data_IF_572941296432
#
_entry.id   IF_572941296432
#
_cell.length_a   1.000
_cell.length_b   1.000
_cell.length_c   1.000
_cell.angle_alpha   90.00
_cell.angle_beta   90.00
_cell.angle_gamma   90.00
#
_symmetry.space_group_name_H-M   'P 1'
#
loop_
_entity.id
_entity.type
_entity.pdbx_description
1 polymer ?
#
# COMPACT_ATOMS: atom_id res chain seq x y z
N UNK A 1 -74.88 41.44 8.03
CA UNK A 1 -73.97 42.14 7.09
C UNK A 1 -72.93 41.20 6.21
N UNK A 2 -72.78 40.88 5.21
CA UNK A 2 -72.41 41.17 3.83
C UNK A 2 -71.25 40.48 3.80
N UNK A 3 -71.57 39.58 2.66
CA UNK A 3 -71.07 38.96 1.52
C UNK A 3 -69.55 39.57 0.99
N UNK A 4 -69.12 37.98 0.64
CA UNK A 4 -69.38 37.99 -0.96
C UNK A 4 -68.35 36.90 -0.90
N UNK A 5 -68.73 36.00 -2.30
CA UNK A 5 -68.81 34.93 -3.06
C UNK A 5 -66.92 34.76 -3.54
N UNK A 6 -66.88 33.48 -3.94
CA UNK A 6 -67.05 32.71 -4.76
C UNK A 6 -65.76 33.08 -5.60
N UNK A 7 -65.02 32.30 -5.92
CA UNK A 7 -64.48 31.74 -7.47
C UNK A 7 -63.77 30.32 -7.66
N UNK A 8 -64.28 29.36 -7.71
CA UNK A 8 -63.47 28.34 -8.91
C UNK A 8 -62.43 28.48 -9.48
N UNK A 9 -61.00 27.70 -9.44
CA UNK A 9 -60.44 27.30 -10.77
C UNK A 9 -59.97 25.84 -11.26
N UNK A 10 -60.57 24.86 -11.45
CA UNK A 10 -59.69 23.85 -11.84
C UNK A 10 -58.39 24.04 -12.62
N UNK A 11 -57.85 22.88 -12.28
CA UNK A 11 -56.09 23.26 -12.94
C UNK A 11 -55.38 21.88 -12.84
N UNK A 12 -55.51 20.65 -13.46
CA UNK A 12 -54.39 19.78 -14.04
C UNK A 12 -53.29 18.95 -12.49
N UNK A 13 -53.79 17.94 -12.61
CA UNK A 13 -53.11 16.93 -12.23
C UNK A 13 -51.47 16.77 -13.44
N UNK A 14 -49.97 16.97 -12.94
CA UNK A 14 -48.87 17.15 -13.48
C UNK A 14 -48.77 15.69 -12.84
N UNK A 15 -49.02 14.61 -13.50
CA UNK A 15 -47.90 13.28 -13.18
C UNK A 15 -46.48 13.74 -13.13
N UNK A 16 -45.50 14.03 -12.11
CA UNK A 16 -44.33 14.38 -12.13
C UNK A 16 -43.14 12.82 -12.49
N UNK A 17 -43.08 12.41 -13.69
CA UNK A 17 -42.62 10.95 -13.73
C UNK A 17 -41.18 11.37 -12.74
N UNK A 18 -41.04 10.67 -11.98
CA UNK A 18 -39.92 10.42 -10.84
C UNK A 18 -38.62 9.53 -12.01
N UNK A 19 -37.79 10.14 -12.79
CA UNK A 19 -36.53 9.70 -13.18
C UNK A 19 -35.88 8.91 -12.32
N UNK A 20 -35.93 6.90 -12.32
CA UNK A 20 -34.84 6.86 -11.30
C UNK A 20 -33.63 7.00 -11.89
N UNK A 21 -32.97 8.02 -11.74
CA UNK A 21 -31.86 8.32 -11.40
C UNK A 21 -31.05 7.19 -10.97
N UNK A 22 -30.27 6.16 -11.92
CA UNK A 22 -29.61 5.30 -11.14
C UNK A 22 -28.72 6.07 -10.65
N UNK A 23 -27.82 6.18 -9.44
CA UNK A 23 -27.12 7.06 -8.64
C UNK A 23 -25.56 6.21 -9.36
N UNK A 24 -24.70 6.52 -9.83
CA UNK A 24 -23.42 6.48 -10.36
C UNK A 24 -22.95 6.13 -8.80
N UNK A 25 -22.77 5.43 -8.43
CA UNK A 25 -21.50 5.34 -7.20
C UNK A 25 -20.20 6.12 -7.29
N UNK A 26 -20.45 6.93 -6.51
CA UNK A 26 -19.32 7.80 -6.32
C UNK A 26 -18.20 7.00 -6.64
N UNK A 27 -17.39 6.93 -7.43
CA UNK A 27 -16.19 5.95 -7.09
C UNK A 27 -14.80 6.72 -6.26
N UNK A 28 -15.29 5.92 -4.48
CA UNK A 28 -14.44 6.27 -3.94
C UNK A 28 -13.03 5.67 -3.35
N UNK A 29 -12.37 6.75 -3.98
CA UNK A 29 -10.74 6.97 -4.57
C UNK A 29 -10.12 6.08 -3.08
N UNK A 30 -10.95 6.27 -2.28
CA UNK A 30 -9.91 6.23 -0.84
C UNK A 30 -9.96 4.88 0.31
N UNK A 31 -11.05 4.22 -0.56
CA UNK A 31 -11.75 3.17 -0.14
C UNK A 31 -10.99 1.84 -0.74
N UNK A 32 -10.71 2.58 -1.75
CA UNK A 32 -10.24 1.64 -3.11
C UNK A 32 -9.09 0.39 -2.76
N UNK A 33 -9.11 -0.83 -2.74
CA UNK A 33 -8.19 -1.66 -2.43
C UNK A 33 -7.68 -2.06 -4.34
N UNK A 34 -6.24 -1.63 -4.58
CA UNK A 34 -5.14 -1.25 -5.79
C UNK A 34 -5.34 -2.89 -6.34
N UNK A 35 -5.62 -3.83 -5.08
CA UNK A 35 -5.60 -5.16 -5.86
C UNK A 35 -6.93 -5.56 -7.04
N UNK A 36 -7.97 -4.42 -6.75
CA UNK A 36 -9.19 -4.51 -7.39
C UNK A 36 -8.85 -4.31 -8.87
N UNK A 37 -8.03 -3.06 -9.15
CA UNK A 37 -6.94 -2.74 -10.84
C UNK A 37 -7.18 -4.01 -11.33
N UNK A 38 -6.03 -4.78 -10.76
CA UNK A 38 -5.48 -6.07 -11.64
C UNK A 38 -6.26 -6.53 -11.88
N UNK A 39 -7.33 -6.93 -11.59
CA UNK A 39 -8.68 -7.91 -12.39
C UNK A 39 -9.09 -7.66 -13.51
N UNK A 40 -8.78 -6.30 -14.03
CA UNK A 40 -9.09 -5.78 -15.95
C UNK A 40 -7.83 -6.46 -16.47
N UNK A 41 -6.88 -6.27 -16.03
CA UNK A 41 -5.61 -6.25 -16.33
C UNK A 41 -5.38 -7.92 -16.48
N UNK A 42 -5.65 -8.15 -15.65
CA UNK A 42 -5.38 -10.08 -15.69
C UNK A 42 -6.29 -10.62 -17.25
N UNK A 43 -7.53 -9.93 -16.93
CA UNK A 43 -8.55 -10.68 -17.88
C UNK A 43 -8.37 -10.18 -19.39
N UNK A 44 -7.55 -9.07 -19.44
CA UNK A 44 -6.90 -8.50 -20.60
C UNK A 44 -5.72 -9.69 -20.82
N UNK A 45 -4.82 -10.05 -19.84
CA UNK A 45 -3.95 -10.73 -20.52
C UNK A 45 -4.15 -12.52 -20.60
N UNK A 46 -5.13 -12.45 -20.35
CA UNK A 46 -6.25 -13.90 -20.61
C UNK A 46 -6.62 -13.99 -21.78
N UNK A 47 -7.39 -11.94 -22.55
CA UNK A 47 -7.72 -12.59 -23.52
C UNK A 47 -6.63 -12.22 -24.92
N UNK A 48 -5.86 -11.96 -24.38
CA UNK A 48 -4.47 -12.00 -25.41
C UNK A 48 -3.51 -13.35 -25.55
N UNK A 49 -3.99 -14.38 -24.36
CA UNK A 49 -3.44 -15.33 -24.39
C UNK A 49 -2.86 -16.19 -25.58
N UNK A 50 -1.85 -16.81 -26.22
CA UNK A 50 -2.15 -17.55 -27.43
C UNK A 50 -2.72 -16.43 -28.45
N UNK A 51 -2.45 -15.02 -28.48
CA UNK A 51 -2.66 -14.54 -29.92
C UNK A 51 -1.51 -14.11 -30.04
N UNK A 52 -0.93 -13.82 -31.40
CA UNK A 52 -0.01 -13.01 -32.20
C UNK A 52 -0.82 -11.60 -32.76
N UNK A 53 -0.03 -10.48 -32.42
CA UNK A 53 0.08 -9.25 -32.30
C UNK A 53 0.92 -9.00 -33.85
N UNK A 54 0.83 -8.39 -34.94
CA UNK A 54 1.71 -7.87 -35.95
C UNK A 54 2.39 -6.67 -35.59
N UNK A 55 1.98 -5.42 -35.20
CA UNK A 55 2.32 -4.84 -34.80
C UNK A 55 1.83 -4.34 -33.04
N UNK A 56 2.24 -3.66 -32.92
CA UNK A 56 1.88 -2.72 -31.59
C UNK A 56 0.62 -1.96 -31.01
N UNK A 57 0.47 -1.39 -32.33
CA UNK A 57 -1.11 -0.78 -32.59
C UNK A 57 -2.26 -2.08 -32.87
N UNK A 58 -1.83 -2.91 -33.62
CA UNK A 58 -3.08 -3.88 -33.41
C UNK A 58 -3.56 -4.80 -32.00
N UNK A 59 -2.20 -4.85 -30.73
CA UNK A 59 -2.15 -5.08 -29.58
C UNK A 59 -3.15 -3.69 -28.77
N UNK A 60 -2.99 -2.51 -29.34
CA UNK A 60 -3.94 -1.26 -28.26
C UNK A 60 -5.09 -1.45 -28.79
N UNK A 61 -5.04 -1.97 -30.35
CA UNK A 61 -6.57 -1.96 -30.40
C UNK A 61 -7.83 -3.04 -30.21
N UNK A 62 -7.11 -4.25 -30.10
CA UNK A 62 -7.98 -5.00 -29.50
C UNK A 62 -8.07 -4.65 -28.02
N UNK A 63 -6.89 -4.65 -27.11
CA UNK A 63 -7.11 -4.11 -25.93
C UNK A 63 -8.87 -2.91 -25.79
N UNK A 64 -8.41 -2.07 -26.85
CA UNK A 64 -9.51 -0.90 -26.95
C UNK A 64 -10.82 -1.64 -27.41
N UNK A 65 -10.90 -2.86 -28.44
CA UNK A 65 -12.26 -3.54 -28.48
C UNK A 65 -12.09 -4.30 -27.12
N UNK A 66 -11.68 -4.87 -26.23
CA UNK A 66 -11.55 -5.98 -25.26
C UNK A 66 -12.68 -4.84 -24.35
N UNK A 67 -12.60 -4.04 -24.70
CA UNK A 67 -12.60 -3.27 -23.41
C UNK A 67 -14.24 -2.60 -23.76
N UNK A 68 -14.23 -2.10 -24.95
CA UNK A 68 -15.78 -1.16 -25.43
C UNK A 68 -16.57 -2.68 -25.72
N UNK A 69 -16.40 -3.87 -26.03
CA UNK A 69 -17.49 -4.78 -26.18
C UNK A 69 -17.74 -5.79 -25.43
N UNK A 70 -17.64 -5.48 -24.03
CA UNK A 70 -17.92 -6.15 -23.07
C UNK A 70 -17.25 -7.36 -22.85
N UNK A 71 -16.15 -7.60 -23.66
CA UNK A 71 -15.43 -9.40 -23.50
C UNK A 71 -14.98 -8.87 -22.24
N UNK A 72 -14.55 -8.13 -21.47
CA UNK A 72 -13.88 -7.97 -19.91
C UNK A 72 -14.50 -8.70 -18.83
N UNK A 73 -16.62 -7.86 -18.77
CA UNK A 73 -17.46 -8.01 -18.33
C UNK A 73 -18.25 -8.86 -18.06
N UNK A 74 -18.02 -9.87 -19.70
CA UNK A 74 -18.59 -11.13 -19.61
C UNK A 74 -17.21 -12.19 -19.95
N UNK A 75 -16.09 -12.34 -19.09
CA UNK A 75 -15.34 -13.12 -19.05
C UNK A 75 -15.37 -14.10 -18.07
N UNK A 76 -15.27 -15.30 -18.62
CA UNK A 76 -15.73 -16.63 -18.23
C UNK A 76 -14.71 -17.34 -18.47
N UNK A 77 -13.72 -17.83 -17.20
CA UNK A 77 -12.34 -18.88 -17.54
C UNK A 77 -12.94 -20.08 -17.67
N UNK A 78 -12.46 -20.59 -18.71
CA UNK A 78 -12.77 -22.59 -18.32
C UNK A 78 -11.55 -23.01 -17.77
N UNK A 79 -10.75 -22.56 -16.76
CA UNK A 79 -9.91 -23.55 -16.05
C UNK A 79 -10.16 -23.05 -14.58
N UNK A 80 -10.31 -24.06 -13.71
CA UNK A 80 -10.57 -23.77 -12.36
C UNK A 80 -9.87 -22.75 -11.43
N UNK A 81 -8.41 -22.98 -11.73
CA UNK A 81 -7.55 -22.46 -11.26
C UNK A 81 -8.06 -20.66 -11.67
N UNK A 82 -8.29 -20.50 -13.09
CA UNK A 82 -8.77 -19.05 -13.18
C UNK A 82 -10.03 -18.47 -12.93
N UNK A 83 -10.99 -19.20 -12.63
CA UNK A 83 -12.10 -19.19 -11.79
C UNK A 83 -11.80 -18.99 -10.52
N UNK A 84 -11.13 -19.31 -10.03
CA UNK A 84 -10.74 -19.36 -8.45
C UNK A 84 -9.91 -17.60 -8.10
N UNK A 85 -9.52 -17.65 -9.01
CA UNK A 85 -8.47 -15.98 -9.30
C UNK A 85 -9.51 -15.15 -9.45
N UNK A 86 -10.20 -15.44 -10.46
CA UNK A 86 -11.25 -14.21 -10.72
C UNK A 86 -12.29 -14.03 -9.41
N UNK A 87 -12.55 -14.79 -8.73
CA UNK A 87 -13.40 -14.64 -7.66
C UNK A 87 -12.46 -14.19 -6.28
N UNK A 88 -11.58 -14.62 -6.36
CA UNK A 88 -10.62 -14.07 -5.45
C UNK A 88 -10.38 -12.29 -5.86
N UNK A 89 -10.20 -11.57 -6.76
CA UNK A 89 -9.90 -10.48 -7.19
C UNK A 89 -11.86 -9.77 -7.12
N UNK A 90 -12.78 -10.05 -7.05
CA UNK A 90 -13.87 -9.64 -6.56
C UNK A 90 -14.05 -9.75 -4.99
N UNK A 91 -13.52 -10.78 -4.45
CA UNK A 91 -13.23 -10.37 -2.67
C UNK A 91 -12.08 -9.12 -2.08
N UNK A 92 -11.03 -9.07 -3.14
CA UNK A 92 -10.45 -7.84 -2.60
C UNK A 92 -11.61 -6.46 -2.45
N UNK A 93 -12.59 -6.53 -3.22
CA UNK A 93 -13.31 -5.48 -2.93
C UNK A 93 -14.74 -5.34 -1.74
N UNK A 94 -14.49 -6.65 -1.41
CA UNK A 94 -15.18 -6.77 -0.18
C UNK A 94 -14.53 -7.00 1.18
N UNK A 95 -15.34 -7.08 2.27
CA UNK A 95 -14.90 -6.97 3.54
C UNK A 95 -15.43 -7.75 4.69
N UNK A 96 -15.18 -8.10 5.75
CA UNK A 96 -15.27 -9.12 6.87
C UNK A 96 -15.74 -10.52 6.31
N UNK A 97 -16.92 -11.22 6.77
CA UNK A 97 -17.21 -12.51 6.51
C UNK A 97 -17.51 -12.76 4.87
N UNK A 98 -18.12 -11.55 4.12
CA UNK A 98 -18.14 -11.68 2.65
C UNK A 98 -16.64 -12.21 1.84
N UNK A 99 -15.62 -11.25 2.48
CA UNK A 99 -14.44 -11.48 1.70
C UNK A 99 -13.58 -13.03 2.16
N UNK A 100 -14.08 -13.67 3.30
CA UNK A 100 -13.56 -14.78 4.05
C UNK A 100 -13.72 -15.62 3.13
N UNK A 101 -15.80 -15.61 3.10
CA UNK A 101 -16.20 -16.91 2.41
C UNK A 101 -15.91 -16.88 0.93
N UNK A 102 -15.37 -15.67 0.59
CA UNK A 102 -15.01 -15.97 -1.05
C UNK A 102 -13.60 -16.12 -1.27
N UNK A 103 -12.69 -16.34 -0.07
CA UNK A 103 -11.49 -16.68 -0.59
C UNK A 103 -11.70 -18.32 -0.03
N UNK A 104 -12.51 -18.30 0.64
CA UNK A 104 -12.78 -20.32 0.91
C UNK A 104 -14.01 -20.64 -0.18
N UNK A 105 -14.51 -20.26 -0.86
CA UNK A 105 -14.84 -20.49 -2.26
C UNK A 105 -14.14 -21.03 -3.10
N UNK A 106 -12.49 -19.78 -3.40
CA UNK A 106 -12.35 -20.12 -4.62
C UNK A 106 -11.33 -21.28 -4.37
N UNK A 107 -11.12 -21.66 -3.35
CA UNK A 107 -9.84 -22.99 -2.75
C UNK A 107 -10.82 -24.04 -2.71
N UNK A 108 -12.05 -24.22 -2.51
CA UNK A 108 -13.09 -24.97 -3.17
C UNK A 108 -13.35 -25.35 -4.49
N UNK A 109 -12.91 -24.44 -5.28
CA UNK A 109 -12.85 -24.34 -6.73
C UNK A 109 -11.77 -24.51 -7.12
N UNK A 110 -10.81 -24.45 -6.65
CA UNK A 110 -9.06 -24.96 -6.67
C UNK A 110 -8.16 -24.36 -5.92
N UNK A 111 -7.54 -25.28 -5.31
CA UNK A 111 -6.31 -25.08 -4.56
C UNK A 111 -5.43 -24.82 -5.20
N UNK A 112 -4.90 -24.27 -6.31
CA UNK A 112 -3.87 -23.61 -6.88
C UNK A 112 -4.32 -21.94 -7.00
N UNK A 113 -4.71 -21.88 -5.90
CA UNK A 113 -5.04 -19.77 -5.96
C UNK A 113 -4.03 -19.54 -4.69
N UNK A 114 -3.12 -18.99 -4.91
CA UNK A 114 -2.57 -17.86 -4.21
C UNK A 114 -3.14 -17.15 -3.25
N UNK A 115 -3.40 -15.78 -3.53
CA UNK A 115 -4.30 -15.36 -3.41
C UNK A 115 -5.54 -15.27 -2.09
N UNK A 116 -6.07 -16.69 -2.72
CA UNK A 116 -7.06 -17.01 -1.61
C UNK A 116 -6.54 -17.41 -0.19
N UNK A 117 -5.17 -17.60 0.12
CA UNK A 117 -4.64 -17.81 1.10
C UNK A 117 -3.97 -16.85 1.66
N UNK A 118 -3.52 -15.83 0.84
CA UNK A 118 -2.88 -14.12 1.36
C UNK A 118 -4.48 -13.94 2.09
N UNK A 119 -5.76 -13.66 1.34
CA UNK A 119 -7.00 -13.05 2.02
C UNK A 119 -7.01 -13.47 3.44
N UNK A 120 -6.85 -15.20 3.56
CA UNK A 120 -6.93 -16.10 4.59
C UNK A 120 -6.01 -15.47 5.86
N UNK A 121 -5.18 -15.24 5.24
CA UNK A 121 -4.18 -14.94 6.36
C UNK A 121 -3.92 -13.29 6.54
N UNK A 122 -4.59 -12.43 6.04
CA UNK A 122 -4.67 -11.09 5.73
C UNK A 122 -5.85 -11.04 7.08
N UNK A 123 -7.11 -11.61 7.76
CA UNK A 123 -8.14 -11.57 8.16
C UNK A 123 -7.75 -12.75 9.18
N UNK A 124 -6.77 -13.55 9.42
CA UNK A 124 -6.52 -14.65 10.64
C UNK A 124 -5.87 -13.58 12.05
N UNK A 125 -5.98 -13.74 12.97
CA UNK A 125 -5.57 -13.04 14.14
C UNK A 125 -4.43 -13.51 14.76
N UNK A 126 -4.41 -15.04 14.87
CA UNK A 126 -2.89 -16.14 15.23
C UNK A 126 -1.97 -15.96 14.49
N UNK A 127 -0.89 -15.63 14.80
CA UNK A 127 0.37 -15.10 14.31
C UNK A 127 0.92 -16.29 13.97
N UNK A 128 1.05 -17.51 14.02
CA UNK A 128 1.04 -18.70 13.43
C UNK A 128 0.47 -19.25 12.59
N UNK A 129 -0.62 -18.66 12.85
CA UNK A 129 -1.66 -19.24 11.09
C UNK A 129 -1.75 -18.31 10.63
N UNK A 130 -0.93 -17.20 10.62
CA UNK A 130 -0.79 -16.10 9.11
C UNK A 130 0.50 -17.05 8.78
N UNK A 131 1.77 -17.03 9.12
CA UNK A 131 2.39 -17.80 9.19
C UNK A 131 2.34 -18.83 8.10
N UNK A 132 1.39 -20.02 8.35
CA UNK A 132 0.63 -21.16 7.63
C UNK A 132 0.67 -20.92 6.15
N UNK A 133 -0.43 -20.37 6.43
CA UNK A 133 -1.31 -19.43 5.60
C UNK A 133 -0.55 -18.55 4.36
N UNK A 134 0.12 -17.76 4.70
CA UNK A 134 1.10 -16.80 3.54
C UNK A 134 2.12 -18.05 3.07
N UNK A 135 2.38 -19.17 3.84
CA UNK A 135 3.55 -20.14 3.56
C UNK A 135 2.86 -21.10 2.37
N UNK A 136 1.64 -21.31 2.63
CA UNK A 136 0.84 -22.27 1.29
C UNK A 136 0.82 -21.47 0.26
N UNK A 137 0.26 -20.18 0.45
CA UNK A 137 0.46 -18.73 -0.70
C UNK A 137 1.87 -19.02 -1.76
N UNK A 138 2.55 -19.15 -0.43
CA UNK A 138 4.08 -18.54 -1.49
C UNK A 138 4.76 -20.46 -1.76
N UNK A 139 4.25 -21.35 -1.86
CA UNK A 139 4.37 -23.06 -2.32
C UNK A 139 3.96 -23.18 -3.07
N UNK A 140 2.38 -22.57 -2.98
CA UNK A 140 1.35 -22.91 -4.56
C UNK A 140 1.45 -21.87 -5.55
N UNK A 141 2.05 -20.48 -5.23
CA UNK A 141 2.60 -19.85 -6.17
C UNK A 141 3.87 -19.91 -6.91
N UNK A 142 4.87 -21.26 -6.26
CA UNK A 142 5.90 -21.16 -7.06
C UNK A 142 6.15 -22.34 -7.39
N UNK A 143 5.17 -23.27 -7.35
CA UNK A 143 4.51 -24.92 -7.90
C UNK A 143 3.96 -24.36 -9.16
N UNK A 144 3.14 -23.11 -9.35
CA UNK A 144 2.70 -22.45 -10.48
C UNK A 144 3.28 -21.85 -11.38
N UNK A 145 4.74 -20.95 -11.09
CA UNK A 145 5.29 -20.43 -11.29
C UNK A 145 6.61 -21.15 -12.08
N UNK A 146 6.81 -22.21 -11.72
CA UNK A 146 8.12 -23.22 -11.75
C UNK A 146 9.28 -22.16 -11.37
N UNK A 147 10.31 -23.30 -11.33
CA UNK A 147 11.45 -22.77 -10.89
C UNK A 147 12.28 -21.43 -12.34
N UNK A 148 11.92 -21.47 -13.56
CA UNK A 148 12.87 -20.50 -14.68
C UNK A 148 12.37 -19.08 -14.85
N UNK A 149 11.42 -18.98 -14.25
CA UNK A 149 10.64 -17.70 -13.88
C UNK A 149 11.34 -16.77 -13.42
N UNK A 150 12.32 -17.46 -11.94
CA UNK A 150 12.68 -16.90 -11.12
C UNK A 150 13.80 -15.85 -11.62
N UNK A 151 14.39 -17.09 -12.52
CA UNK A 151 15.73 -16.38 -12.99
C UNK A 151 15.35 -15.62 -14.38
N UNK A 152 14.43 -16.15 -14.91
CA UNK A 152 14.51 -15.54 -16.28
C UNK A 152 13.83 -13.77 -16.15
N UNK A 153 12.77 -13.58 -15.39
CA UNK A 153 12.37 -12.36 -15.15
C UNK A 153 12.36 -11.86 -14.18
N UNK A 154 14.03 -12.59 -13.20
CA UNK A 154 14.61 -11.27 -12.23
C UNK A 154 14.55 -10.09 -12.33
N UNK A 155 14.18 -8.61 -11.54
CA UNK A 155 14.19 -7.76 -11.41
C UNK A 155 12.52 -7.17 -12.23
N UNK A 156 12.09 -7.86 -12.87
CA UNK A 156 10.68 -7.44 -13.43
C UNK A 156 9.26 -8.38 -12.79
N UNK A 157 9.73 -8.71 -12.18
CA UNK A 157 8.54 -9.62 -11.24
C UNK A 157 7.07 -8.79 -11.24
N UNK A 158 7.22 -7.76 -10.58
CA UNK A 158 6.02 -6.79 -10.52
C UNK A 158 5.46 -6.72 -11.70
N UNK A 159 6.22 -6.53 -12.80
CA UNK A 159 5.52 -5.91 -14.49
C UNK A 159 4.62 -7.01 -14.86
N UNK A 160 4.88 -8.61 -14.34
CA UNK A 160 4.15 -9.52 -14.68
C UNK A 160 2.77 -10.19 -13.55
N UNK A 161 2.03 -10.17 -14.32
CA UNK A 161 0.50 -9.86 -13.54
C UNK A 161 0.42 -11.64 -12.51
N UNK A 162 1.00 -12.99 -13.40
CA UNK A 162 1.24 -13.77 -12.52
C UNK A 162 2.23 -14.12 -11.53
N UNK A 163 2.93 -13.37 -11.17
CA UNK A 163 4.21 -13.29 -10.23
C UNK A 163 3.07 -12.37 -9.04
N UNK A 164 2.55 -11.67 -9.74
CA UNK A 164 2.06 -10.97 -7.97
C UNK A 164 1.61 -11.50 -6.89
N UNK A 165 0.54 -12.73 -7.16
CA UNK A 165 0.15 -13.42 -5.71
C UNK A 165 0.98 -14.17 -5.14
N UNK A 166 2.55 -14.18 -5.89
CA UNK A 166 3.74 -14.91 -4.64
C UNK A 166 4.31 -13.75 -4.08
N UNK A 167 4.61 -12.29 -5.18
CA UNK A 167 5.21 -11.35 -4.42
C UNK A 167 4.12 -10.79 -2.89
N UNK A 168 3.09 -11.17 -3.35
CA UNK A 168 1.94 -10.54 -2.37
C UNK A 168 2.24 -11.16 -0.87
N UNK A 169 2.21 -12.85 -1.27
CA UNK A 169 2.35 -14.17 -0.40
C UNK A 169 3.67 -13.68 0.63
N UNK A 170 4.78 -13.51 -0.11
CA UNK A 170 6.16 -13.42 0.31
C UNK A 170 5.58 -12.02 1.43
N UNK A 171 5.40 -10.68 1.05
CA UNK A 171 5.45 -9.56 1.90
C UNK A 171 4.81 -10.52 3.08
N UNK A 172 3.30 -10.71 2.84
CA UNK A 172 2.38 -11.19 4.13
C UNK A 172 3.11 -12.19 5.03
N UNK A 173 3.81 -12.94 4.26
CA UNK A 173 4.73 -14.21 5.00
C UNK A 173 5.94 -13.14 6.04
N UNK A 174 7.09 -12.62 5.16
CA UNK A 174 7.86 -11.66 5.97
C UNK A 174 7.62 -11.07 6.95
N UNK A 175 5.78 -10.01 6.68
CA UNK A 175 5.68 -9.58 7.97
C UNK A 175 5.24 -10.31 9.71
N UNK A 176 4.57 -11.62 8.88
CA UNK A 176 4.09 -12.58 10.00
C UNK A 176 5.49 -12.61 10.34
N UNK A 177 6.31 -13.32 10.41
CA UNK A 177 7.65 -13.71 10.48
C UNK A 177 8.67 -12.86 10.88
N UNK A 178 8.21 -11.44 11.07
CA UNK A 178 8.63 -10.48 11.73
C UNK A 178 7.83 -10.64 13.29
N UNK A 179 6.77 -10.29 12.78
CA UNK A 179 6.07 -10.07 14.58
C UNK A 179 5.72 -11.41 15.48
N UNK A 180 6.85 -12.62 14.71
CA UNK A 180 7.06 -13.66 15.83
C UNK A 180 8.48 -13.65 15.99
N UNK A 181 9.32 -12.40 15.79
CA UNK A 181 10.32 -12.77 16.31
C UNK A 181 11.71 -12.97 15.32
N UNK A 182 11.30 -13.85 14.09
CA UNK A 182 11.90 -14.34 13.32
C UNK A 182 12.49 -13.75 12.31
N UNK A 183 13.70 -12.69 12.45
CA UNK A 183 14.06 -11.35 11.78
C UNK A 183 14.98 -12.08 10.75
N UNK A 184 15.45 -12.84 11.11
CA UNK A 184 16.91 -13.29 9.76
C UNK A 184 16.10 -14.01 8.49
N UNK A 185 14.97 -14.49 8.94
CA UNK A 185 13.72 -15.01 7.93
C UNK A 185 13.16 -14.35 6.87
N UNK A 186 12.48 -13.13 7.70
CA UNK A 186 11.82 -11.67 7.36
C UNK A 186 12.81 -10.92 6.48
N UNK A 187 13.81 -10.82 7.02
CA UNK A 187 14.82 -9.97 6.35
C UNK A 187 15.32 -11.05 5.12
N UNK A 188 15.99 -11.68 4.82
CA UNK A 188 15.60 -12.81 3.72
C UNK A 188 14.74 -12.93 2.68
N UNK A 189 13.85 -12.62 2.82
CA UNK A 189 12.30 -12.52 2.38
C UNK A 189 12.23 -10.98 1.74
N UNK A 190 12.42 -10.31 2.60
CA UNK A 190 12.49 -9.11 2.34
C UNK A 190 14.07 -8.42 0.95
N UNK A 191 14.70 -8.78 1.22
CA UNK A 191 16.04 -8.71 0.36
C UNK A 191 15.38 -9.94 -1.01
N UNK A 192 15.41 -10.45 -1.02
CA UNK A 192 14.73 -11.19 -2.18
C UNK A 192 13.33 -11.09 -3.05
N UNK A 193 12.32 -9.93 -2.49
CA UNK A 193 11.58 -9.26 -3.03
C UNK A 193 11.85 -7.96 -3.75
N UNK A 194 13.01 -7.53 -2.74
CA UNK A 194 13.57 -6.20 -3.85
C UNK A 194 14.64 -6.38 -4.86
N UNK A 195 15.63 -8.04 -4.85
CA UNK A 195 16.33 -8.11 -6.09
C UNK A 195 15.33 -9.18 -6.92
N UNK A 196 14.48 -9.30 -7.01
CA UNK A 196 13.10 -9.83 -7.76
C UNK A 196 12.33 -8.79 -8.61
N UNK A 197 11.91 -7.27 -7.67
CA UNK A 197 11.34 -6.23 -8.27
C UNK A 197 12.08 -4.76 -7.45
N UNK A 198 13.31 -4.66 -8.08
CA UNK A 198 14.21 -3.41 -7.65
C UNK A 198 13.30 -2.15 -7.67
N UNK A 199 12.64 -2.18 -8.77
CA UNK A 199 11.40 -0.73 -8.29
C UNK A 199 10.54 -0.52 -7.00
N UNK A 200 10.17 -1.57 -6.49
CA UNK A 200 9.62 -1.74 -5.08
C UNK A 200 8.07 -1.15 -5.14
N UNK A 201 7.49 -1.92 -5.99
CA UNK A 201 6.06 -1.52 -6.22
C UNK A 201 4.84 -2.03 -5.01
N UNK A 202 5.71 -2.39 -4.16
CA UNK A 202 5.22 -3.01 -2.96
C UNK A 202 5.69 -2.34 -1.65
N UNK A 203 6.90 -1.53 -1.42
CA UNK A 203 7.40 -0.68 -0.28
C UNK A 203 7.96 -1.43 0.58
N UNK A 204 8.62 -2.61 0.35
CA UNK A 204 9.31 -3.47 1.15
C UNK A 204 10.96 -2.90 1.58
N UNK A 205 11.64 -1.69 0.72
CA UNK A 205 12.17 -1.28 0.94
C UNK A 205 11.85 -0.10 2.71
N UNK A 206 10.55 0.11 2.51
CA UNK A 206 10.81 0.77 4.27
C UNK A 206 11.00 -0.54 5.35
N UNK A 207 9.86 -1.48 5.34
CA UNK A 207 10.41 -2.68 6.44
C UNK A 207 11.64 -3.09 6.50
N UNK A 208 12.08 -3.37 5.11
CA UNK A 208 13.61 -4.04 5.12
C UNK A 208 14.65 -2.71 5.64
N UNK A 209 14.27 -1.32 5.81
CA UNK A 209 15.53 -0.02 6.22
C UNK A 209 15.16 -0.52 8.04
N UNK A 210 13.87 -0.49 8.62
CA UNK A 210 13.76 -0.79 9.49
C UNK A 210 14.40 -1.95 10.31
N UNK A 211 13.81 -3.36 9.81
CA UNK A 211 14.80 -4.27 10.21
C UNK A 211 16.11 -4.06 9.87
N UNK A 212 16.92 -3.45 9.08
CA UNK A 212 18.23 -3.39 9.60
C UNK A 212 18.60 -2.28 10.44
N UNK A 213 17.80 -1.60 10.89
CA UNK A 213 18.20 -0.54 11.89
C UNK A 213 17.83 -1.32 13.28
N UNK A 214 16.81 -1.97 13.17
CA UNK A 214 16.32 -2.82 14.24
C UNK A 214 17.73 -3.65 14.85
N UNK A 215 18.14 -4.10 14.03
CA UNK A 215 19.60 -5.25 14.05
C UNK A 215 20.62 -4.70 13.82
N UNK A 216 20.40 -3.21 14.06
CA UNK A 216 21.88 -2.54 14.28
C UNK A 216 23.00 -2.99 12.80
N UNK A 217 22.26 -3.23 11.91
CA UNK A 217 22.90 -3.68 10.53
C UNK A 217 22.78 -2.35 9.61
N UNK A 218 23.99 -1.62 10.09
CA UNK A 218 23.91 -0.01 9.59
C UNK A 218 24.39 -0.02 8.22
N UNK A 219 25.25 -0.44 8.19
CA UNK A 219 25.89 -0.95 6.67
C UNK A 219 25.23 -1.45 5.40
N UNK A 220 24.04 -2.11 5.71
CA UNK A 220 23.02 -2.66 4.90
C UNK A 220 21.69 -1.41 4.81
N UNK A 221 21.41 -1.09 6.31
CA UNK A 221 20.63 0.26 6.40
C UNK A 221 21.17 1.38 5.19
N UNK A 222 22.32 2.05 5.32
CA UNK A 222 22.80 3.10 4.57
C UNK A 222 23.10 2.53 3.06
N UNK A 223 23.07 1.61 2.81
CA UNK A 223 23.57 1.03 1.16
C UNK A 223 21.84 1.16 0.81
N UNK A 224 21.03 0.58 1.32
CA UNK A 224 19.70 0.45 1.19
C UNK A 224 18.93 2.06 0.77
N UNK A 225 19.44 3.38 1.99
CA UNK A 225 19.14 4.13 1.93
C UNK A 225 19.73 4.89 0.77
N UNK A 226 20.89 5.10 0.14
CA UNK A 226 21.68 5.70 -1.06
C UNK A 226 20.74 4.33 -2.22
N UNK A 227 20.51 3.63 -2.49
CA UNK A 227 19.87 3.08 -3.81
C UNK A 227 18.58 3.25 -4.14
N UNK A 228 17.99 4.04 -2.91
CA UNK A 228 16.52 4.57 -3.54
C UNK A 228 16.64 6.58 -3.14
N UNK A 229 16.45 7.29 -4.39
CA UNK A 229 15.86 8.59 -4.21
C UNK A 229 14.44 8.90 -3.58
N UNK A 230 14.82 9.07 -2.16
CA UNK A 230 13.39 9.17 -1.84
C UNK A 230 12.91 10.01 -0.85
N UNK A 231 11.89 10.59 -0.60
CA UNK A 231 11.29 11.93 0.04
C UNK A 231 10.29 11.14 1.46
N UNK A 232 9.88 12.24 2.13
CA UNK A 232 9.31 12.19 2.95
C UNK A 232 9.61 11.59 4.68
N UNK A 233 8.52 11.59 5.50
CA UNK A 233 9.11 11.16 7.05
C UNK A 233 9.80 9.71 6.93
N UNK A 234 9.79 8.68 6.40
CA UNK A 234 10.54 7.86 6.45
C UNK A 234 11.37 7.10 6.05
N UNK A 235 11.61 8.20 5.22
CA UNK A 235 13.48 8.42 4.46
C UNK A 235 14.08 9.39 4.89
N UNK A 236 13.63 10.32 5.54
CA UNK A 236 14.49 11.38 6.07
C UNK A 236 14.69 11.00 7.63
N UNK A 237 13.83 10.85 8.56
CA UNK A 237 13.64 10.42 9.35
C UNK A 237 14.93 9.29 10.15
N UNK A 238 14.93 8.37 9.14
CA UNK A 238 15.47 7.13 9.62
C UNK A 238 16.81 7.46 8.76
N UNK A 239 17.15 8.16 7.97
CA UNK A 239 18.42 8.96 7.66
C UNK A 239 19.09 9.71 8.25
N UNK A 240 18.50 10.40 9.05
CA UNK A 240 18.95 11.30 10.53
C UNK A 240 19.51 10.39 11.65
N UNK A 241 18.32 9.31 11.83
CA UNK A 241 18.74 8.48 13.23
C UNK A 241 19.44 7.60 12.90
N UNK A 242 20.11 7.03 11.38
CA UNK A 242 21.01 6.38 11.32
C UNK A 242 21.88 6.85 11.57
N UNK A 243 22.17 8.20 11.00
CA UNK A 243 23.62 9.34 10.57
C UNK A 243 24.29 9.57 12.31
N UNK A 244 23.06 9.47 13.26
CA UNK A 244 23.27 9.74 14.88
C UNK A 244 23.98 9.10 15.45
N UNK A 245 23.19 7.24 15.19
CA UNK A 245 23.65 6.14 15.85
C UNK A 245 24.92 5.71 15.44
N UNK A 246 25.52 6.18 13.74
CA UNK A 246 26.86 6.26 13.59
C UNK A 246 27.98 6.70 13.48
N UNK A 247 27.74 8.42 14.03
CA UNK A 247 28.39 9.41 13.82
C UNK A 247 28.14 10.10 14.90
N UNK A 248 27.32 10.16 15.51
CA UNK A 248 26.98 10.62 16.69
C UNK A 248 26.05 12.49 16.31
N UNK A 249 26.56 13.37 16.62
CA UNK A 249 25.88 14.68 16.23
C UNK A 249 27.13 15.36 15.67
N UNK A 250 27.05 15.53 14.25
CA UNK A 250 27.58 15.92 13.28
C UNK A 250 27.14 16.67 12.61
N UNK A 251 27.93 17.52 11.16
CA UNK A 251 27.07 18.44 10.56
C UNK A 251 26.16 17.92 9.61
N UNK A 252 26.25 16.91 9.41
CA UNK A 252 25.52 15.93 7.92
C UNK A 252 24.52 15.26 9.01
N UNK A 253 24.35 14.23 10.15
CA UNK A 253 23.23 14.40 11.01
C UNK A 253 22.48 15.74 11.40
N UNK A 254 23.03 16.73 11.58
CA UNK A 254 22.26 17.84 12.25
C UNK A 254 21.52 18.34 10.74
N UNK A 255 22.47 18.30 9.32
CA UNK A 255 21.38 18.54 8.18
C UNK A 255 20.78 17.67 7.96
N UNK A 256 21.24 16.20 7.69
CA UNK A 256 20.01 14.98 7.18
C UNK A 256 18.64 15.60 8.48
N UNK A 257 18.90 15.80 9.80
CA UNK A 257 17.69 16.13 10.36
C UNK A 257 16.53 17.56 10.51
N UNK A 258 17.26 18.31 9.87
CA UNK A 258 16.72 19.37 9.55
C UNK A 258 16.31 19.17 7.98
N UNK A 259 16.55 18.46 7.18
CA UNK A 259 15.58 18.16 6.22
C UNK A 259 14.53 17.14 6.61
N UNK A 260 14.41 16.47 7.63
CA UNK A 260 13.30 16.05 7.80
C UNK A 260 12.21 16.43 8.64
N UNK A 261 12.67 17.59 9.35
CA UNK A 261 11.99 18.76 9.75
C UNK A 261 11.23 19.67 9.11
N UNK A 262 12.10 19.88 7.54
CA UNK A 262 11.13 20.74 6.14
C UNK A 262 10.45 19.34 6.05
N UNK A 263 10.24 18.07 5.78
CA UNK A 263 9.41 16.93 5.11
C UNK A 263 7.96 16.72 5.84
N UNK A 264 8.78 16.76 7.22
CA UNK A 264 7.17 16.42 7.70
C UNK A 264 7.68 16.93 9.46
N UNK A 265 7.53 18.02 10.14
CA UNK A 265 7.18 18.72 11.08
C UNK A 265 6.39 18.23 12.48
N UNK A 266 5.58 17.57 11.99
CA UNK A 266 4.57 16.72 12.78
C UNK A 266 5.15 15.15 13.84
N UNK A 267 6.24 14.75 13.10
CA UNK A 267 7.22 13.90 13.78
C UNK A 267 7.47 13.48 15.01
N UNK A 268 8.16 14.81 15.36
CA UNK A 268 8.56 15.32 16.92
C UNK A 268 7.69 15.40 17.74
N UNK A 269 6.54 16.05 17.30
CA UNK A 269 5.57 16.51 18.08
C UNK A 269 4.67 14.91 18.52
N UNK A 270 4.31 14.30 17.51
CA UNK A 270 3.90 13.05 17.71
C UNK A 270 4.69 12.06 18.44
N UNK A 271 6.29 12.00 18.32
CA UNK A 271 7.17 10.97 19.22
C UNK A 271 7.20 11.41 20.79
N UNK A 272 7.11 12.69 20.72
CA UNK A 272 6.85 13.24 22.22
C UNK A 272 5.57 13.74 22.95
N UNK A 273 4.35 12.71 22.14
CA UNK A 273 2.93 12.68 22.53
C UNK A 273 2.42 14.31 22.64
N UNK A 274 3.08 14.85 22.60
CA UNK A 274 2.54 16.62 21.91
C UNK A 274 0.96 16.56 21.34
N UNK A 275 0.82 15.27 20.74
CA UNK A 275 -0.39 15.66 19.69
C UNK A 275 -1.26 14.35 20.09
N UNK A 276 -2.63 14.28 20.17
CA UNK A 276 -3.45 13.50 20.39
C UNK A 276 -3.41 12.17 19.40
N UNK A 277 -4.30 11.41 19.56
CA UNK A 277 -4.32 9.95 18.49
C UNK A 277 -5.07 10.45 17.46
N UNK A 278 -4.02 10.41 16.11
CA UNK A 278 -4.73 10.77 14.99
C UNK A 278 -5.52 9.47 14.73
N UNK A 279 -6.70 10.23 13.79
CA UNK A 279 -7.92 9.50 13.33
C UNK A 279 -7.28 8.74 12.12
N UNK A 280 -7.64 7.24 12.16
CA UNK A 280 -7.46 6.29 10.97
C UNK A 280 -7.50 7.00 10.07
N UNK A 281 -6.41 6.97 9.04
CA UNK A 281 -6.28 7.54 7.55
C UNK A 281 -5.88 6.36 6.89
N UNK A 282 -6.60 6.14 5.59
CA UNK A 282 -6.40 5.18 4.68
C UNK A 282 -5.79 5.74 3.85
N UNK A 283 -5.53 7.37 3.78
CA UNK A 283 -4.51 7.78 2.73
C UNK A 283 -3.15 8.72 3.60
N UNK A 284 -2.44 8.57 2.85
CA UNK A 284 -0.97 9.26 3.61
C UNK A 284 -0.98 10.33 2.89
N UNK A 285 -0.90 11.85 3.43
CA UNK A 285 -0.37 13.11 3.06
C UNK A 285 1.11 13.64 3.13
N UNK A 286 1.64 13.34 1.91
CA UNK A 286 3.14 13.81 2.28
C UNK A 286 3.58 15.46 3.18
N UNK A 287 4.07 15.21 3.92
CA UNK A 287 4.70 16.41 5.55
C UNK A 287 3.23 16.68 6.09
N UNK A 288 2.13 15.92 5.97
CA UNK A 288 1.11 16.15 7.04
C UNK A 288 1.16 14.96 8.10
N UNK A 289 0.37 15.34 9.42
CA UNK A 289 0.16 14.51 10.49
C UNK A 289 -0.37 13.20 10.19
N UNK A 290 -1.11 12.75 9.00
CA UNK A 290 -1.61 11.13 9.28
C UNK A 290 0.19 10.30 8.56
N UNK A 291 1.18 11.16 7.63
CA UNK A 291 2.33 10.76 7.07
C UNK A 291 3.17 10.38 8.82
N UNK A 292 2.97 11.37 9.24
CA UNK A 292 3.64 11.73 10.60
C UNK A 292 3.38 10.53 11.24
N UNK A 293 2.07 10.58 11.84
CA UNK A 293 1.48 8.86 12.22
C UNK A 293 1.84 7.74 11.84
N UNK A 294 1.83 7.40 10.44
CA UNK A 294 2.04 6.59 10.48
C UNK A 294 3.67 5.86 10.35
N UNK A 295 4.66 7.04 10.03
CA UNK A 295 6.27 6.97 10.74
C UNK A 295 6.20 6.70 11.97
N UNK A 296 5.55 7.51 12.84
CA UNK A 296 6.17 7.06 14.52
C UNK A 296 5.45 5.97 14.98
N UNK A 297 4.09 4.89 14.24
CA UNK A 297 3.62 3.89 14.10
C UNK A 297 4.78 2.81 14.05
N UNK A 298 5.63 2.98 12.70
CA UNK A 298 6.46 1.87 12.39
C UNK A 298 7.88 2.13 13.31
N UNK A 299 8.47 3.45 13.38
CA UNK A 299 9.68 3.74 13.26
C UNK A 299 9.64 4.30 14.87
N UNK A 300 8.72 4.53 15.78
CA UNK A 300 9.01 5.78 16.97
C UNK A 300 9.70 4.95 18.15
N UNK A 301 9.88 3.13 18.08
CA UNK A 301 10.49 2.42 19.18
C UNK A 301 11.85 2.67 18.79
N UNK A 302 12.34 3.02 17.90
CA UNK A 302 13.76 3.05 17.25
C UNK A 302 14.56 4.10 18.13
N UNK A 303 13.71 5.64 18.02
CA UNK A 303 14.00 6.26 18.41
C UNK A 303 13.80 6.70 20.21
N UNK A 304 12.72 6.01 20.43
CA UNK A 304 12.55 5.82 21.99
C UNK A 304 13.96 4.90 22.53
N UNK A 305 13.85 3.77 22.01
CA UNK A 305 15.22 2.92 22.37
C UNK A 305 16.36 3.32 22.42
N UNK A 306 16.80 4.78 21.44
CA UNK A 306 17.79 5.54 22.07
C UNK A 306 17.81 6.36 22.04
N UNK A 307 17.32 6.62 23.37
CA UNK A 307 17.09 8.40 24.22
C UNK A 307 17.99 9.34 23.90
N UNK A 308 19.25 8.92 23.24
CA UNK A 308 20.15 10.22 23.08
C UNK A 308 19.84 10.84 21.76
N UNK A 309 19.27 10.07 20.87
CA UNK A 309 19.12 10.61 19.89
C UNK A 309 17.53 10.93 19.80
N UNK A 310 16.92 10.74 20.42
CA UNK A 310 15.35 11.45 21.10
C UNK A 310 15.44 12.84 21.62
N UNK A 311 16.77 13.01 22.64
CA UNK A 311 17.10 14.26 23.02
C UNK A 311 18.12 14.75 22.34
N UNK A 312 18.30 14.49 21.63
CA UNK A 312 19.01 15.24 20.32
C UNK A 312 18.09 16.12 19.20
N UNK A 313 17.07 15.24 18.69
CA UNK A 313 16.27 15.12 18.10
C UNK A 313 15.49 16.47 18.81
N UNK A 314 14.66 16.81 19.84
CA UNK A 314 14.10 17.28 20.83
C UNK A 314 14.79 18.57 20.48
N UNK A 315 16.03 18.42 20.92
CA UNK A 315 16.84 19.95 21.05
C UNK A 315 16.96 20.86 19.65
N UNK A 316 17.40 20.19 18.93
CA UNK A 316 17.53 20.49 17.35
C UNK A 316 16.09 21.37 16.76
N UNK A 317 15.01 20.36 17.29
CA UNK A 317 13.60 20.72 16.66
C UNK A 317 13.00 22.11 17.62
N UNK A 318 13.43 22.51 18.43
CA UNK A 318 13.25 23.99 19.55
C UNK A 318 14.31 25.03 18.57
N UNK A 319 15.41 24.30 18.47
CA UNK A 319 16.30 25.61 17.61
C UNK A 319 15.36 25.76 16.09
N UNK A 320 15.27 24.85 15.66
CA UNK A 320 14.07 25.05 14.40
C UNK A 320 13.14 25.99 13.89
N UNK A 321 12.14 25.35 15.34
CA UNK A 321 10.75 26.44 15.88
C UNK A 321 11.55 28.17 15.98
N UNK A 322 12.66 28.27 16.77
CA UNK A 322 12.80 29.65 16.94
C UNK A 322 13.42 30.54 15.76
N UNK A 323 14.07 29.18 14.76
CA UNK A 323 14.49 29.99 13.59
C UNK A 323 13.73 30.39 12.49
N UNK A 324 12.32 29.98 12.26
CA UNK A 324 11.24 30.61 11.62
C UNK A 324 10.61 31.28 12.13
N UNK A 325 10.53 31.53 13.23
CA UNK A 325 9.78 32.56 14.26
C UNK A 325 10.19 34.11 13.62
N UNK A 326 11.33 34.02 14.15
CA UNK A 326 12.81 35.19 13.33
C UNK A 326 12.31 35.46 12.02
N UNK A 327 12.40 34.13 11.19
CA UNK A 327 12.26 34.89 9.49
C UNK A 327 10.94 35.40 9.23
N UNK A 328 9.84 34.81 10.03
CA UNK A 328 8.39 35.05 9.94
C UNK A 328 8.17 36.60 10.63
N UNK A 329 8.87 36.69 11.57
CA UNK A 329 8.51 38.22 11.64
C UNK A 329 9.36 39.28 11.33
N UNK A 330 10.17 38.99 10.68
CA UNK A 330 10.96 40.13 9.41
C UNK A 330 10.19 40.23 8.09
N UNK A 331 9.37 38.98 8.01
CA UNK A 331 8.56 39.52 6.70
C UNK A 331 7.51 40.24 6.85
N UNK A 332 7.02 39.99 8.36
CA UNK A 332 6.11 41.40 8.86
C UNK A 332 6.12 42.66 9.36
N UNK A 333 7.24 43.10 8.85
CA UNK A 333 7.72 44.17 9.56
C UNK A 333 8.48 45.00 7.95
N UNK A 334 8.02 44.32 7.10
CA UNK A 334 8.63 45.11 5.29
C UNK A 334 6.92 45.17 4.69
#
# INVERSE_FOLDING_TARGET
MSMGQKKYHQGKSKASRKSKDKGKEKFDLFNYDRRTLEKEMWILDKLVNGREFKTVEDANDFYSQARNSGMVENFHPDKAEDRAQLLVYDAFSKKGAERRNMAIRALEISENCPDAYVILAEMERDNNRKIELYGKGVDTAERILGKEIFDREKGYFWGIIETRPYMRAQEGLAGALWNSGKLDDAQRIYERLLDLNPGDNQGNRYSLLLLYMYRNDFEKAKKLLGQYDEDGADWDYNRALLLYLTSGITMESKSALRKAFESNRYVPLLLLGDVGPLPDSNYITPGEPDEAGSYVKASGSLWLKNLGATKWLVKEFAEYLKGREKTSGEFFRR
#
